data_IF_619377403640
#
_entry.id   IF_619377403640
#
_cell.length_a   1.000
_cell.length_b   1.000
_cell.length_c   1.000
_cell.angle_alpha   90.00
_cell.angle_beta   90.00
_cell.angle_gamma   90.00
#
_symmetry.space_group_name_H-M   'P 1'
#
loop_
_entity.id
_entity.type
_entity.pdbx_description
1 polymer ?
#
# COMPACT_ATOMS: atom_id res chain seq x y z
N UNK A 1 -13.58 62.43 -3.72
CA UNK A 1 -13.18 61.08 -3.72
C UNK A 1 -12.80 60.23 -2.82
N UNK A 2 -13.19 59.53 -1.79
CA UNK A 2 -12.81 58.94 -0.69
C UNK A 2 -11.76 57.59 -0.32
N UNK A 3 -10.84 57.77 0.82
CA UNK A 3 -10.19 56.78 1.03
C UNK A 3 -10.66 55.77 1.20
N UNK A 4 -11.47 55.65 1.40
CA UNK A 4 -11.83 54.08 1.38
C UNK A 4 -12.18 53.06 0.31
N UNK A 5 -11.83 54.05 -0.74
CA UNK A 5 -11.54 53.63 -2.56
C UNK A 5 -10.50 52.71 -2.18
N UNK A 6 -9.50 53.76 -1.83
CA UNK A 6 -7.96 53.03 -1.95
C UNK A 6 -7.97 52.14 -0.75
N UNK A 7 -8.49 51.84 0.28
CA UNK A 7 -8.58 50.62 0.99
C UNK A 7 -9.07 49.37 1.08
N UNK A 8 -10.03 49.49 -0.32
CA UNK A 8 -10.65 48.76 -0.27
C UNK A 8 -10.25 47.77 -2.02
N UNK A 9 -8.98 48.33 -2.71
CA UNK A 9 -8.32 48.05 -3.56
C UNK A 9 -7.06 47.18 -2.87
N UNK A 10 -6.56 47.42 -2.00
CA UNK A 10 -5.87 47.30 -1.22
C UNK A 10 -5.87 46.02 -0.71
N UNK A 11 -6.87 45.77 0.14
CA UNK A 11 -7.22 44.56 0.72
C UNK A 11 -7.59 43.61 -0.45
N UNK A 12 -8.58 43.90 -1.56
CA UNK A 12 -9.05 42.86 -2.86
C UNK A 12 -7.26 42.71 -3.19
N UNK A 13 -6.56 43.47 -3.57
CA UNK A 13 -4.97 42.87 -3.68
C UNK A 13 -4.31 42.18 -2.83
N UNK A 14 -4.48 42.32 -1.83
CA UNK A 14 -3.84 41.32 -0.81
C UNK A 14 -4.72 40.17 -0.51
N UNK A 15 -6.28 39.97 -0.49
CA UNK A 15 -6.84 38.68 -1.00
C UNK A 15 -6.51 38.01 -2.47
N UNK A 16 -6.19 38.84 -3.12
CA UNK A 16 -5.94 37.92 -4.88
C UNK A 16 -4.38 37.68 -4.55
N UNK A 17 -3.51 38.15 -4.00
CA UNK A 17 -2.37 37.45 -3.40
C UNK A 17 -2.51 36.45 -2.57
N UNK A 18 -3.18 36.15 -1.56
CA UNK A 18 -3.18 35.10 -0.83
C UNK A 18 -4.13 33.63 -1.55
N UNK A 19 -4.91 34.55 -2.66
CA UNK A 19 -5.58 32.97 -2.83
C UNK A 19 -5.17 32.79 -4.18
N UNK A 20 -4.28 34.00 -4.70
CA UNK A 20 -3.00 33.22 -5.63
C UNK A 20 -1.69 32.06 -4.94
N UNK A 21 -1.78 32.64 -3.83
CA UNK A 21 -0.65 31.71 -3.09
C UNK A 21 -1.25 29.79 -2.79
N UNK A 22 -2.67 30.05 -2.69
CA UNK A 22 -3.30 29.22 -2.33
C UNK A 22 -3.04 27.90 -3.16
N UNK A 23 -3.08 28.65 -4.75
CA UNK A 23 -2.76 27.69 -5.77
C UNK A 23 -1.55 27.12 -6.27
N UNK A 24 -0.84 27.82 -5.47
CA UNK A 24 0.54 26.93 -5.75
C UNK A 24 1.00 25.67 -4.74
N UNK A 25 0.12 25.16 -4.75
CA UNK A 25 0.34 23.59 -4.24
C UNK A 25 0.75 22.99 -5.63
N UNK A 26 2.00 21.95 -4.94
CA UNK A 26 2.67 21.14 -6.07
C UNK A 26 2.60 21.25 -7.35
N UNK A 27 3.88 22.61 -7.92
CA UNK A 27 4.24 22.73 -9.06
C UNK A 27 6.06 22.38 -8.30
N UNK A 28 6.46 21.68 -7.56
CA UNK A 28 8.02 21.66 -7.48
C UNK A 28 8.62 19.89 -7.61
N UNK A 29 9.20 19.67 -8.22
CA UNK A 29 9.89 18.50 -8.36
C UNK A 29 9.13 17.54 -9.55
N UNK A 30 9.24 17.90 -10.68
CA UNK A 30 10.01 17.15 -12.27
C UNK A 30 8.78 15.56 -12.23
N UNK A 31 8.10 15.37 -11.56
CA UNK A 31 6.91 13.63 -12.05
C UNK A 31 5.75 14.61 -13.02
N UNK A 32 6.18 14.14 -14.19
CA UNK A 32 4.55 13.81 -15.30
C UNK A 32 3.85 13.25 -14.97
N UNK A 33 3.01 13.86 -13.88
CA UNK A 33 1.35 13.47 -13.31
C UNK A 33 0.43 13.46 -14.14
N UNK A 34 0.52 14.08 -15.17
CA UNK A 34 -0.48 14.18 -16.56
C UNK A 34 -0.44 12.63 -16.96
N UNK A 35 0.35 11.63 -16.55
CA UNK A 35 0.89 10.27 -17.07
C UNK A 35 -0.21 9.59 -16.07
N UNK A 36 -0.18 9.63 -15.54
CA UNK A 36 -0.95 9.31 -13.77
C UNK A 36 -2.40 9.60 -14.17
N UNK A 37 -2.28 10.87 -14.10
CA UNK A 37 -4.06 11.15 -14.24
C UNK A 37 -4.89 10.57 -15.44
N UNK A 38 -3.85 10.44 -16.78
CA UNK A 38 -4.36 9.42 -17.79
C UNK A 38 -4.63 8.20 -17.66
N UNK A 39 -3.83 7.40 -17.00
CA UNK A 39 -4.10 6.33 -15.94
C UNK A 39 -5.05 5.68 -15.37
N UNK A 40 -5.20 6.73 -14.55
CA UNK A 40 -6.68 6.48 -13.56
C UNK A 40 -7.80 7.49 -14.10
N UNK A 41 -8.30 7.97 -15.32
CA UNK A 41 -8.88 8.39 -15.83
C UNK A 41 -9.15 6.87 -16.48
N UNK A 42 -8.38 6.05 -17.24
CA UNK A 42 -8.97 4.95 -17.72
C UNK A 42 -9.30 3.79 -16.92
N UNK A 43 -9.18 4.24 -15.89
CA UNK A 43 -9.41 3.03 -14.73
C UNK A 43 -10.83 3.53 -13.78
N UNK A 44 -11.40 4.77 -14.52
CA UNK A 44 -12.48 5.58 -13.44
C UNK A 44 -12.50 5.71 -12.04
N UNK A 45 -10.98 6.19 -12.22
CA UNK A 45 -10.47 6.75 -10.89
C UNK A 45 -10.04 8.20 -11.44
N UNK A 46 -10.30 9.12 -9.58
CA UNK A 46 -9.47 10.25 -9.35
C UNK A 46 -8.74 10.83 -8.27
N UNK A 47 -7.61 11.56 -8.61
CA UNK A 47 -6.88 11.96 -7.67
C UNK A 47 -6.94 13.28 -6.57
N UNK A 48 -6.88 12.66 -5.29
CA UNK A 48 -7.15 13.67 -3.87
C UNK A 48 -5.78 14.18 -3.50
N UNK A 49 -5.59 15.51 -3.49
CA UNK A 49 -4.33 15.58 -3.64
C UNK A 49 -4.31 15.95 -1.77
N UNK A 50 -3.47 15.52 -1.30
CA UNK A 50 -3.25 15.72 0.37
C UNK A 50 -1.83 16.92 0.81
N UNK A 51 -2.14 16.91 1.70
CA UNK A 51 -1.16 18.22 2.59
C UNK A 51 -0.03 17.43 2.28
N UNK A 52 1.03 18.16 1.67
CA UNK A 52 2.72 17.79 1.60
C UNK A 52 3.32 18.32 2.47
N UNK A 53 2.86 17.61 3.99
CA UNK A 53 3.54 17.66 4.90
C UNK A 53 4.21 15.83 5.50
N UNK A 54 5.36 15.44 6.12
CA UNK A 54 5.44 14.48 6.85
C UNK A 54 4.41 13.77 7.03
N UNK A 55 3.01 13.82 6.56
CA UNK A 55 1.90 13.13 7.51
C UNK A 55 1.24 12.80 6.22
N UNK A 56 1.73 13.20 4.84
CA UNK A 56 0.74 12.80 3.44
C UNK A 56 0.56 11.58 3.43
N UNK A 57 1.00 10.53 3.91
CA UNK A 57 0.51 9.11 4.05
C UNK A 57 -0.53 8.78 4.49
N UNK A 58 -0.76 8.93 6.04
CA UNK A 58 -1.69 8.86 7.36
C UNK A 58 -2.87 9.89 6.47
N UNK A 59 -2.78 11.13 5.93
CA UNK A 59 -3.74 12.26 5.42
C UNK A 59 -4.65 11.01 4.54
N UNK A 60 -3.61 10.19 3.27
CA UNK A 60 -3.73 9.29 2.11
C UNK A 60 -5.10 8.54 2.83
N UNK A 61 -4.26 7.40 4.17
CA UNK A 61 -5.34 6.82 4.62
C UNK A 61 -6.09 7.03 5.34
N UNK A 62 -6.36 8.33 6.14
CA UNK A 62 -7.30 9.33 6.80
C UNK A 62 -8.34 8.94 5.96
N UNK A 63 -7.97 9.99 4.36
CA UNK A 63 -8.82 10.25 3.46
C UNK A 63 -9.54 8.66 3.30
N UNK A 64 -8.95 7.63 2.65
CA UNK A 64 -9.81 6.58 2.52
C UNK A 64 -10.86 5.92 3.52
N UNK A 65 -10.13 5.63 4.76
CA UNK A 65 -11.25 5.69 5.88
C UNK A 65 -12.34 6.19 6.08
N UNK A 66 -12.17 7.86 6.46
CA UNK A 66 -13.17 8.58 6.82
C UNK A 66 -13.71 9.65 5.76
N UNK A 67 -12.93 9.63 4.35
CA UNK A 67 -13.76 10.94 3.62
C UNK A 67 -12.83 12.04 3.71
N UNK A 68 -11.96 11.91 4.62
CA UNK A 68 -11.56 13.56 4.84
C UNK A 68 -9.93 13.01 5.65
N UNK A 69 -8.81 13.92 5.31
CA UNK A 69 -7.53 14.23 5.98
C UNK A 69 -7.18 14.57 6.80
N UNK A 70 -8.07 15.00 7.94
CA UNK A 70 -7.86 15.55 8.98
C UNK A 70 -7.79 14.42 10.10
N UNK A 71 -8.13 13.49 10.06
CA UNK A 71 -8.36 12.28 11.20
C UNK A 71 -6.78 11.76 11.23
N UNK A 72 -5.49 12.24 10.51
CA UNK A 72 -4.34 11.62 10.05
C UNK A 72 -3.97 11.22 11.76
N UNK A 73 -4.18 11.78 12.37
CA UNK A 73 -3.11 11.89 14.08
C UNK A 73 -3.68 10.68 14.80
N UNK A 74 -5.53 10.57 14.47
CA UNK A 74 -5.43 9.07 15.08
C UNK A 74 -5.13 7.73 14.03
N UNK A 75 -4.85 7.71 12.95
CA UNK A 75 -4.59 6.77 12.03
C UNK A 75 -3.33 6.85 12.19
N UNK A 76 -2.24 7.65 12.45
CA UNK A 76 -1.01 7.52 12.85
C UNK A 76 -0.96 6.76 13.97
N UNK A 77 -1.21 7.45 15.26
CA UNK A 77 -1.47 6.59 16.84
C UNK A 77 -1.80 4.95 16.08
N UNK A 78 -3.07 5.19 15.94
CA UNK A 78 -3.49 3.37 15.85
C UNK A 78 -2.14 2.96 14.82
N UNK A 79 -1.74 3.12 14.27
CA UNK A 79 -0.52 2.35 13.18
C UNK A 79 0.44 2.20 13.99
N UNK A 80 0.83 3.31 14.76
CA UNK A 80 2.10 3.21 15.66
C UNK A 80 2.04 2.17 16.93
N UNK A 81 1.05 2.69 17.11
CA UNK A 81 0.21 1.26 18.66
C UNK A 81 0.22 0.07 18.51
N UNK A 82 -0.49 -0.62 16.62
CA UNK A 82 -0.02 -1.66 16.21
C UNK A 82 1.30 -2.11 15.98
N UNK A 83 2.27 -1.33 15.24
CA UNK A 83 3.92 -1.71 15.55
C UNK A 83 3.98 -2.01 17.10
N UNK A 84 4.52 -1.16 17.66
CA UNK A 84 4.96 -1.59 19.21
C UNK A 84 4.16 -2.74 19.47
N UNK A 85 2.17 -3.12 19.40
CA UNK A 85 1.71 -4.57 20.23
C UNK A 85 2.07 -5.72 19.42
N UNK A 86 3.19 -5.61 18.28
CA UNK A 86 3.49 -6.17 17.65
C UNK A 86 4.89 -6.13 17.10
N UNK A 87 5.79 -5.60 17.67
CA UNK A 87 7.02 -5.39 17.79
C UNK A 87 8.12 -6.29 17.26
N UNK A 88 8.09 -7.53 18.54
CA UNK A 88 8.88 -8.89 17.69
C UNK A 88 8.38 -9.42 16.00
N UNK A 89 7.33 -9.21 16.04
CA UNK A 89 7.28 -9.28 14.36
C UNK A 89 7.10 -8.66 13.44
N UNK A 90 7.63 -7.42 13.50
CA UNK A 90 7.30 -6.40 12.05
C UNK A 90 9.34 -6.18 12.71
N UNK A 91 9.86 -6.00 13.82
CA UNK A 91 11.47 -5.85 13.86
C UNK A 91 11.82 -5.86 12.85
N UNK A 92 12.36 -7.18 11.98
CA UNK A 92 12.97 -7.60 10.59
C UNK A 92 12.30 -6.60 9.82
N UNK A 93 11.57 -5.64 9.63
CA UNK A 93 10.96 -4.79 8.48
C UNK A 93 11.24 -3.36 9.04
N UNK A 94 11.62 -3.12 10.02
CA UNK A 94 11.71 -2.01 10.65
C UNK A 94 13.44 -1.38 10.16
N UNK A 95 13.81 -0.76 9.44
CA UNK A 95 15.08 0.39 9.59
C UNK A 95 15.40 0.89 10.37
N UNK A 96 16.42 0.78 10.77
CA UNK A 96 17.30 1.54 11.57
C UNK A 96 16.53 3.13 11.88
N UNK A 97 16.55 3.73 11.20
CA UNK A 97 15.62 4.84 10.93
C UNK A 97 14.61 5.34 11.25
N UNK A 98 14.23 6.10 11.97
CA UNK A 98 12.91 6.09 12.55
C UNK A 98 11.49 6.74 11.65
N UNK A 99 11.91 6.67 10.31
CA UNK A 99 11.17 7.51 9.41
C UNK A 99 9.68 6.82 9.06
N UNK A 100 8.61 7.23 10.04
CA UNK A 100 7.25 6.79 9.73
C UNK A 100 6.57 7.36 8.44
N UNK A 101 6.48 6.83 7.32
CA UNK A 101 5.68 7.04 6.16
C UNK A 101 6.07 6.14 4.94
N UNK A 102 6.51 4.83 5.61
CA UNK A 102 6.79 4.18 4.13
C UNK A 102 6.08 2.53 4.51
N UNK A 103 6.96 2.04 3.25
CA UNK A 103 5.55 0.09 3.19
C UNK A 103 5.34 -0.15 4.67
N UNK A 104 6.19 -0.46 5.79
CA UNK A 104 5.77 -0.81 6.97
C UNK A 104 4.49 -0.07 7.34
N UNK A 105 4.30 1.31 7.21
CA UNK A 105 2.73 2.00 7.78
C UNK A 105 1.79 1.22 6.77
N UNK A 106 2.00 1.02 5.81
CA UNK A 106 0.76 0.52 4.69
C UNK A 106 0.68 -0.64 4.85
N UNK A 107 1.84 -1.44 5.15
CA UNK A 107 1.29 -2.87 5.36
C UNK A 107 0.90 -3.19 6.71
N UNK A 108 1.16 -2.58 7.74
CA UNK A 108 0.31 -2.49 8.70
C UNK A 108 -1.25 -1.90 8.70
N UNK A 109 -1.38 -0.96 8.17
CA UNK A 109 -2.42 -0.70 7.45
C UNK A 109 -3.13 -1.27 7.26
N UNK A 110 -2.76 -2.17 6.25
CA UNK A 110 -3.53 -3.53 5.63
C UNK A 110 -4.27 -4.38 6.40
N UNK A 111 -3.70 -4.89 7.42
CA UNK A 111 -3.56 -5.53 8.52
C UNK A 111 -4.59 -5.21 9.49
N UNK A 112 -4.55 -3.92 9.93
CA UNK A 112 -5.24 -3.21 11.03
C UNK A 112 -6.92 -2.87 10.81
N UNK A 113 -6.87 -2.31 9.38
CA UNK A 113 -8.22 -1.90 8.57
C UNK A 113 -8.48 -2.94 7.68
N UNK A 114 -8.16 -4.66 7.79
CA UNK A 114 -8.23 -5.64 6.58
C UNK A 114 -8.63 -4.94 5.30
N UNK A 115 -7.56 -4.51 4.61
CA UNK A 115 -8.26 -3.66 3.51
C UNK A 115 -6.69 -3.89 2.60
N UNK A 116 -6.78 -4.06 1.47
CA UNK A 116 -5.75 -4.06 0.46
C UNK A 116 -5.00 -2.85 0.13
N UNK A 117 -4.17 -2.58 0.13
CA UNK A 117 -3.39 -1.16 -0.37
C UNK A 117 -3.06 -1.19 -1.84
N UNK A 118 -3.34 -0.56 -2.64
CA UNK A 118 -2.97 -0.47 -3.55
C UNK A 118 -2.08 0.77 -4.10
N UNK A 119 -0.84 0.94 -4.34
CA UNK A 119 -0.10 1.74 -4.46
C UNK A 119 0.27 1.75 -5.99
N UNK A 120 -0.30 3.18 -6.43
CA UNK A 120 -0.20 3.92 -8.31
C UNK A 120 1.23 4.78 -7.79
N UNK A 121 2.41 4.13 -9.24
CA UNK A 121 3.31 5.05 -9.53
C UNK A 121 2.98 5.92 -10.59
N UNK A 122 4.03 6.80 -11.09
CA UNK A 122 4.08 7.32 -12.43
C UNK A 122 4.61 6.83 -13.22
N UNK A 123 5.52 5.57 -13.06
CA UNK A 123 5.35 5.30 -14.25
C UNK A 123 4.70 4.21 -14.97
N UNK A 124 3.39 3.71 -14.22
CA UNK A 124 2.13 3.40 -14.64
C UNK A 124 2.11 1.92 -14.01
N UNK A 125 3.26 1.61 -12.89
CA UNK A 125 3.32 0.33 -12.27
C UNK A 125 2.49 0.46 -10.73
N UNK A 126 1.75 -0.55 -10.58
CA UNK A 126 0.83 -0.48 -9.36
C UNK A 126 1.14 -1.90 -8.92
N UNK A 127 1.88 -1.53 -7.13
CA UNK A 127 1.73 -2.62 -5.99
C UNK A 127 0.48 -2.73 -5.47
N UNK A 128 0.29 -3.84 -4.94
CA UNK A 128 -1.11 -4.21 -4.10
C UNK A 128 -0.30 -4.89 -2.92
N UNK A 129 -0.53 -4.39 -2.00
CA UNK A 129 -0.19 -4.85 -0.20
C UNK A 129 -1.36 -5.39 0.19
N UNK A 130 -1.25 -7.09 0.18
CA UNK A 130 -2.51 -7.85 0.43
C UNK A 130 -2.39 -7.66 2.24
N UNK A 131 -3.75 -7.97 2.53
CA UNK A 131 -4.32 -7.70 3.77
C UNK A 131 -4.57 -9.07 4.67
N UNK A 132 -4.14 -10.30 3.81
CA UNK A 132 -4.44 -11.83 4.07
C UNK A 132 -6.11 -11.96 3.78
N UNK A 133 -6.75 -11.45 3.33
CA UNK A 133 -8.41 -11.75 3.01
C UNK A 133 -8.78 -11.54 1.48
N UNK A 134 -8.55 -12.52 0.77
CA UNK A 134 -8.95 -12.57 -1.36
C UNK A 134 -10.25 -11.69 -1.35
N UNK A 135 -11.24 -11.20 -0.72
CA UNK A 135 -12.18 -10.39 -1.05
C UNK A 135 -12.31 -9.25 -0.34
N UNK A 136 -11.61 -8.84 0.35
CA UNK A 136 -11.57 -7.73 1.00
C UNK A 136 -11.39 -6.39 -0.14
N UNK A 137 -11.87 -5.19 0.49
CA UNK A 137 -12.04 -3.94 -0.80
C UNK A 137 -10.44 -3.31 -0.24
N UNK A 138 -10.40 -2.51 -1.47
CA UNK A 138 -8.72 -2.09 -1.46
C UNK A 138 -9.04 -0.62 -1.40
N UNK A 139 -8.20 0.21 -0.84
CA UNK A 139 -8.10 1.54 -0.53
C UNK A 139 -6.56 1.85 -1.54
N UNK A 140 -7.08 3.30 -2.34
CA UNK A 140 -6.16 3.27 -3.82
C UNK A 140 -5.32 4.50 -2.68
N UNK A 141 -4.25 4.37 -3.11
CA UNK A 141 -3.02 5.82 -2.92
C UNK A 141 -2.28 5.94 -4.09
N UNK A 142 -1.74 6.89 -4.71
CA UNK A 142 -0.29 7.30 -5.37
C UNK A 142 0.81 7.58 -4.33
N UNK A 143 1.69 6.90 -4.83
CA UNK A 143 3.12 7.47 -4.74
C UNK A 143 4.56 8.32 -5.98
N UNK A 144 4.59 9.52 -5.12
CA UNK A 144 5.50 10.47 -6.40
C UNK A 144 6.53 10.77 -5.82
N UNK A 145 7.64 11.63 -6.53
CA UNK A 145 8.45 12.58 -5.88
C UNK A 145 9.62 11.81 -4.75
N UNK A 146 9.32 10.25 -4.79
CA UNK A 146 10.02 9.36 -3.71
C UNK A 146 9.78 9.86 -2.23
N UNK A 147 9.04 10.62 -2.40
CA UNK A 147 8.20 11.41 -0.48
C UNK A 147 6.68 11.63 -0.40
N UNK A 148 6.17 11.46 -1.56
CA UNK A 148 4.81 11.99 -1.36
C UNK A 148 3.70 10.66 -1.79
N UNK A 149 2.57 11.04 -1.13
CA UNK A 149 1.16 10.10 -0.63
C UNK A 149 0.14 10.88 -1.31
N UNK A 150 -1.11 10.49 -1.99
CA UNK A 150 -2.17 10.99 -2.71
C UNK A 150 -3.00 9.87 -1.96
N UNK A 151 -4.26 10.45 -2.28
CA UNK A 151 -5.56 9.27 -2.03
C UNK A 151 -6.24 9.25 -3.24
N UNK A 152 -6.25 7.88 -3.65
CA UNK A 152 -7.19 8.00 -5.07
C UNK A 152 -8.62 7.57 -4.42
N UNK A 153 -9.58 7.77 -5.10
CA UNK A 153 -10.83 7.42 -5.13
C UNK A 153 -12.12 7.18 -6.68
N UNK A 154 -12.93 6.84 -6.51
CA UNK A 154 -13.89 6.56 -7.91
C UNK A 154 -13.95 7.75 -8.37
N UNK A 155 -14.38 8.07 -10.04
CA UNK A 155 -14.75 8.88 -10.41
C UNK A 155 -16.24 9.89 -9.85
N UNK A 156 -16.82 8.80 -9.25
CA UNK A 156 -17.95 8.68 -9.69
C UNK A 156 -18.34 9.18 -7.86
N UNK A 157 -17.27 9.07 -6.85
CA UNK A 157 -17.40 9.74 -5.81
C UNK A 157 -17.50 11.03 -5.35
N UNK A 158 -18.23 11.19 -4.60
CA UNK A 158 -18.50 13.46 -4.15
C UNK A 158 -17.45 13.51 -3.58
N UNK A 159 -16.61 13.37 -2.88
CA UNK A 159 -14.99 13.87 -2.15
C UNK A 159 -15.62 14.47 -1.17
N UNK A 160 -17.30 14.56 -0.59
CA UNK A 160 -17.35 14.98 0.57
C UNK A 160 -17.84 13.98 1.80
N UNK A 161 -18.53 12.75 1.11
CA UNK A 161 -18.38 11.55 2.29
C UNK A 161 -17.26 10.69 2.10
N UNK A 162 -18.02 9.30 2.90
CA UNK A 162 -17.00 8.44 3.10
C UNK A 162 -16.62 7.71 1.42
N UNK A 163 -15.52 7.12 1.17
CA UNK A 163 -15.70 7.09 -0.04
C UNK A 163 -16.20 5.91 -0.60
N UNK A 164 -16.44 5.72 -1.90
CA UNK A 164 -16.95 4.96 -2.35
C UNK A 164 -16.30 3.21 -2.70
N UNK A 165 -16.54 2.12 -2.50
CA UNK A 165 -16.12 1.11 -2.38
C UNK A 165 -15.58 0.75 -3.49
N UNK A 166 -14.06 0.84 -3.78
CA UNK A 166 -13.30 0.09 -5.17
C UNK A 166 -13.62 -1.07 -4.93
N UNK A 167 -13.69 -2.14 -6.08
CA UNK A 167 -13.80 -3.42 -5.91
C UNK A 167 -12.00 -4.23 -5.20
N UNK A 168 -11.90 -5.15 -4.81
CA UNK A 168 -10.97 -5.87 -4.73
C UNK A 168 -10.33 -5.54 -6.08
N UNK A 169 -8.41 -5.05 -5.91
CA UNK A 169 -7.81 -5.48 -6.90
C UNK A 169 -7.57 -6.13 -7.91
N UNK A 170 -8.37 -5.89 -9.05
CA UNK A 170 -8.62 -6.82 -10.32
C UNK A 170 -6.87 -7.22 -10.51
N UNK A 171 -6.36 -8.29 -10.26
CA UNK A 171 -4.94 -8.79 -11.05
C UNK A 171 -5.15 -8.65 -12.58
N UNK A 172 -5.08 -7.20 -13.16
CA UNK A 172 -4.81 -6.89 -14.88
C UNK A 172 -3.41 -8.01 -15.01
N UNK A 173 -2.60 -8.98 -14.08
CA UNK A 173 -1.83 -10.48 -14.36
C UNK A 173 -2.77 -11.25 -14.20
N UNK A 174 -3.57 -11.40 -14.91
CA UNK A 174 -4.22 -12.79 -15.26
C UNK A 174 -3.80 -13.70 -15.78
N UNK A 175 -2.49 -13.57 -17.04
CA UNK A 175 -1.61 -14.17 -17.71
C UNK A 175 -0.49 -14.57 -17.01
N UNK A 176 -0.21 -14.31 -16.05
CA UNK A 176 1.43 -14.07 -15.58
C UNK A 176 1.06 -14.53 -14.25
N UNK A 177 0.31 -14.06 -13.46
CA UNK A 177 -0.02 -15.25 -11.95
C UNK A 177 -0.01 -16.85 -12.02
N UNK A 178 -1.10 -17.60 -13.10
CA UNK A 178 -1.40 -18.75 -13.12
C UNK A 178 0.04 -18.99 -14.18
N UNK A 179 0.21 -18.43 -15.03
CA UNK A 179 1.55 -19.15 -15.51
C UNK A 179 2.88 -18.83 -14.61
N UNK A 180 3.08 -18.37 -13.73
CA UNK A 180 3.97 -18.30 -12.41
C UNK A 180 3.53 -19.32 -11.86
N UNK A 181 2.69 -19.28 -11.28
CA UNK A 181 2.15 -20.34 -10.34
C UNK A 181 2.27 -21.75 -10.95
N UNK A 182 1.90 -21.27 -12.11
CA UNK A 182 1.98 -23.07 -12.83
C UNK A 182 3.53 -23.45 -12.85
N UNK A 183 4.22 -22.55 -13.30
CA UNK A 183 5.70 -22.57 -13.20
C UNK A 183 6.23 -22.82 -12.34
N UNK A 184 5.90 -22.49 -10.57
CA UNK A 184 6.46 -22.40 -9.56
C UNK A 184 6.65 -23.86 -9.13
N UNK A 185 4.99 -24.80 -8.83
CA UNK A 185 4.23 -25.57 -8.74
C UNK A 185 4.70 -27.08 -9.45
N UNK A 186 5.62 -26.86 -10.95
CA UNK A 186 6.39 -27.49 -11.89
C UNK A 186 7.42 -27.68 -11.28
N UNK A 187 8.28 -26.42 -11.19
CA UNK A 187 9.93 -26.40 -10.38
C UNK A 187 9.79 -27.03 -9.32
N UNK A 188 8.72 -26.84 -8.20
CA UNK A 188 9.03 -27.53 -6.75
C UNK A 188 8.36 -29.08 -6.95
N UNK A 189 7.63 -29.81 -7.76
CA UNK A 189 6.90 -30.64 -8.34
C UNK A 189 8.57 -31.82 -8.44
N UNK A 190 9.58 -30.93 -9.46
CA UNK A 190 10.77 -31.32 -9.90
C UNK A 190 11.50 -31.83 -8.93
N UNK A 191 11.63 -30.56 -7.74
CA UNK A 191 12.55 -30.92 -7.13
C UNK A 191 12.20 -31.43 -5.37
N UNK A 192 11.09 -32.09 -5.30
CA UNK A 192 10.19 -32.92 -4.74
C UNK A 192 9.43 -33.94 -4.98
N UNK A 193 9.78 -35.00 -5.45
CA UNK A 193 9.89 -35.40 -6.76
C UNK A 193 8.45 -36.70 -5.59
N UNK A 194 9.06 -37.32 -4.56
CA UNK A 194 8.54 -37.85 -3.61
C UNK A 194 6.97 -37.63 -2.62
N UNK A 195 6.96 -36.31 -2.89
CA UNK A 195 5.71 -35.41 -2.03
C UNK A 195 4.54 -35.73 -3.05
N UNK A 196 3.62 -35.64 -2.17
CA UNK A 196 2.32 -35.64 -2.74
C UNK A 196 1.83 -34.37 -3.20
N UNK A 197 1.28 -34.42 -4.52
CA UNK A 197 0.95 -33.07 -5.04
C UNK A 197 0.08 -32.02 -4.54
N UNK A 198 -1.21 -33.36 -3.91
CA UNK A 198 -1.79 -32.11 -3.13
C UNK A 198 -1.46 -31.40 -1.75
N UNK A 199 -0.24 -32.54 -1.25
CA UNK A 199 0.02 -31.52 0.02
C UNK A 199 1.03 -30.33 -0.22
N UNK A 200 1.46 -30.86 -1.21
CA UNK A 200 2.44 -29.60 -1.75
C UNK A 200 2.02 -28.38 -2.37
N UNK A 201 0.74 -28.46 -3.18
CA UNK A 201 0.19 -27.45 -3.05
C UNK A 201 -0.66 -26.92 -2.12
N UNK A 202 -1.11 -27.48 -1.45
CA UNK A 202 -1.57 -26.76 -0.16
C UNK A 202 -0.82 -26.29 0.95
N UNK A 203 0.17 -26.60 0.88
CA UNK A 203 1.21 -25.76 1.86
C UNK A 203 2.01 -25.02 0.97
N UNK A 204 2.06 -24.94 -0.40
CA UNK A 204 2.32 -23.73 -1.40
C UNK A 204 1.29 -22.10 -1.39
N UNK A 205 0.19 -22.91 -1.17
CA UNK A 205 -1.04 -21.76 -0.73
C UNK A 205 -0.87 -21.30 0.59
N UNK A 206 -0.74 -22.48 1.50
CA UNK A 206 -0.47 -21.86 2.70
C UNK A 206 0.69 -20.81 2.99
N UNK A 207 2.01 -20.82 2.25
CA UNK A 207 2.63 -20.25 2.51
C UNK A 207 2.67 -19.18 1.29
N UNK A 208 1.58 -18.08 0.60
CA UNK A 208 1.54 -17.50 -0.46
C UNK A 208 2.18 -17.55 -1.46
N UNK A 209 1.55 -18.36 -1.60
CA UNK A 209 2.44 -19.07 -3.31
C UNK A 209 4.21 -18.78 -3.60
N UNK A 210 4.62 -18.65 -2.15
CA UNK A 210 6.32 -18.48 -2.60
C UNK A 210 6.95 -19.56 -2.33
N UNK A 211 7.95 -19.81 -3.57
CA UNK A 211 8.49 -21.55 -4.06
C UNK A 211 9.81 -21.18 -2.82
N UNK A 212 10.27 -19.96 -2.13
CA UNK A 212 11.71 -20.05 -1.26
C UNK A 212 11.22 -20.83 0.08
N UNK A 213 10.05 -20.22 0.19
CA UNK A 213 8.99 -20.29 1.62
C UNK A 213 8.94 -21.73 2.04
N UNK A 214 8.68 -22.34 0.31
CA UNK A 214 7.90 -23.81 0.50
C UNK A 214 9.73 -24.98 0.60
N UNK A 215 10.71 -24.40 0.04
CA UNK A 215 11.87 -24.96 -0.35
C UNK A 215 12.29 -24.84 1.35
N UNK A 216 12.81 -23.73 2.12
CA UNK A 216 13.39 -23.93 3.06
C UNK A 216 12.51 -24.51 4.07
N UNK A 217 10.88 -24.31 4.31
CA UNK A 217 10.10 -25.38 5.04
C UNK A 217 10.56 -26.75 5.16
N UNK A 218 10.76 -27.42 3.54
CA UNK A 218 11.05 -28.29 2.91
C UNK A 218 12.53 -29.32 3.56
N UNK A 219 12.97 -27.93 3.67
CA UNK A 219 14.09 -28.48 3.83
C UNK A 219 14.67 -28.96 5.41
N UNK A 220 14.22 -28.09 6.28
CA UNK A 220 13.98 -27.68 7.76
C UNK A 220 13.42 -29.21 8.09
N UNK A 221 12.40 -29.76 7.74
CA UNK A 221 11.69 -30.52 8.43
C UNK A 221 12.52 -31.84 8.40
N UNK A 222 13.14 -31.69 7.00
CA UNK A 222 14.57 -32.82 6.18
C UNK A 222 15.48 -33.08 7.55
N UNK A 223 15.87 -32.08 7.62
CA UNK A 223 16.98 -32.15 8.73
C UNK A 223 16.48 -32.37 10.17
N UNK A 224 15.22 -32.40 10.42
CA UNK A 224 15.07 -32.10 12.07
C UNK A 224 14.79 -34.05 11.99
N UNK A 225 14.09 -34.31 10.81
CA UNK A 225 13.91 -36.17 10.92
C UNK A 225 15.13 -36.76 10.81
N UNK A 226 16.18 -36.04 10.06
CA UNK A 226 17.54 -36.64 10.29
C UNK A 226 18.40 -37.06 11.54
N UNK A 227 17.89 -35.24 12.24
CA UNK A 227 18.77 -35.33 13.73
C UNK A 227 18.05 -36.61 14.65
N UNK A 228 16.75 -36.46 14.41
CA UNK A 228 16.24 -37.36 15.97
C UNK A 228 16.38 -38.85 15.34
N UNK A 229 16.25 -39.22 13.69
CA UNK A 229 17.08 -40.57 13.78
C UNK A 229 18.59 -40.92 14.14
N UNK A 230 19.72 -39.74 14.11
CA UNK A 230 20.61 -39.77 14.84
C UNK A 230 20.73 -39.66 15.95
N UNK A 231 19.99 -39.57 16.83
CA UNK A 231 19.70 -39.57 18.52
C UNK A 231 19.41 -41.07 18.64
N UNK A 232 17.83 -41.46 18.38
CA UNK A 232 17.78 -42.39 18.15
C UNK A 232 18.26 -43.76 18.37
N UNK A 233 19.48 -43.81 17.39
CA UNK A 233 20.73 -44.51 17.05
C UNK A 233 21.87 -44.48 17.85
N UNK A 234 22.10 -43.32 18.90
CA UNK A 234 22.76 -43.44 19.86
C UNK A 234 22.72 -43.53 21.88
N UNK A 235 21.57 -43.60 21.61
CA UNK A 235 20.87 -44.98 22.90
C UNK A 235 20.55 -46.52 22.64
#
# INVERSE_FOLDING_TARGET
>A
MGREGKQRKLKRAKAEKTASKKNRGSHALGVDMRKLREQLARLELQLVTMEADGNCLFRALSDQLHGDQTHFPVIRKDIVQYIKDHQDDLEPFMEDEEALGGNLELYVASLLWQRHIVVHQVDGNRTTIDCGHAKARAWHVCYYNDEHYDSIRSVDDDLMSTPLPLPPPVTETGADTSAQRERDLKALRTDFPTMDTDELESLFEQLQCDPAKLRQKLSAKTKKAKHMVKMKKRR
#
